data_IF_059508708643
#
_entry.id   IF_059508708643
#
_cell.length_a   1.000
_cell.length_b   1.000
_cell.length_c   1.000
_cell.angle_alpha   90.00
_cell.angle_beta   90.00
_cell.angle_gamma   90.00
#
_symmetry.space_group_name_H-M   'P 1'
#
loop_
_entity.id
_entity.type
_entity.pdbx_description
1 polymer ?
#
# COMPACT_ATOMS: atom_id res chain seq x y z
N UNK A 1 -33.70 -26.19 -26.17
CA UNK A 1 -33.38 -25.96 -24.16
C UNK A 1 -32.70 -24.93 -24.18
N UNK A 2 -33.34 -23.60 -23.27
CA UNK A 2 -32.37 -22.89 -23.56
C UNK A 2 -31.57 -22.51 -22.06
N UNK A 3 -30.92 -22.99 -22.02
CA UNK A 3 -29.70 -22.70 -20.78
C UNK A 3 -29.29 -21.41 -21.15
N UNK A 4 -29.23 -20.00 -20.73
CA UNK A 4 -29.76 -19.34 -20.21
C UNK A 4 -27.88 -19.20 -19.48
N UNK A 5 -27.28 -17.53 -20.00
CA UNK A 5 -26.36 -17.01 -19.78
C UNK A 5 -26.78 -16.32 -18.42
N UNK A 6 -26.36 -17.01 -17.15
CA UNK A 6 -26.32 -16.35 -16.17
C UNK A 6 -25.44 -14.74 -15.87
N UNK A 7 -25.71 -13.79 -15.79
CA UNK A 7 -24.46 -12.68 -15.94
C UNK A 7 -23.18 -12.57 -15.50
N UNK A 8 -22.23 -12.79 -15.30
CA UNK A 8 -20.98 -12.31 -14.69
C UNK A 8 -21.07 -10.76 -14.34
N UNK A 9 -22.14 -10.70 -13.12
CA UNK A 9 -21.43 -9.09 -12.54
C UNK A 9 -20.48 -8.96 -11.82
N UNK A 10 -19.34 -9.03 -12.44
CA UNK A 10 -17.99 -9.44 -12.01
C UNK A 10 -17.87 -8.89 -10.91
N UNK A 11 -17.59 -9.60 -9.56
CA UNK A 11 -16.88 -9.33 -8.82
C UNK A 11 -15.43 -9.10 -8.54
N UNK A 12 -14.49 -8.46 -8.47
CA UNK A 12 -12.98 -8.15 -8.71
C UNK A 12 -12.50 -9.43 -7.88
N UNK A 13 -11.69 -9.31 -8.59
CA UNK A 13 -10.58 -10.43 -7.39
C UNK A 13 -9.72 -9.70 -6.28
N UNK A 14 -9.16 -10.00 -5.29
CA UNK A 14 -8.41 -9.31 -4.05
C UNK A 14 -7.57 -8.54 -4.81
N UNK A 15 -6.61 -9.24 -6.01
CA UNK A 15 -5.83 -8.51 -6.33
C UNK A 15 -5.76 -7.12 -7.09
N UNK A 16 -7.16 -6.83 -7.43
CA UNK A 16 -7.95 -5.78 -8.27
C UNK A 16 -8.07 -4.94 -7.86
N UNK A 17 -8.83 -5.15 -6.34
CA UNK A 17 -9.15 -4.15 -4.93
C UNK A 17 -8.30 -3.50 -4.16
N UNK A 18 -6.93 -4.61 -3.91
CA UNK A 18 -5.50 -3.92 -3.64
C UNK A 18 -4.99 -2.91 -4.60
N UNK A 19 -4.71 -3.27 -5.69
CA UNK A 19 -4.08 -2.09 -7.25
C UNK A 19 -5.24 -1.01 -6.99
N UNK A 20 -6.60 -1.19 -6.72
CA UNK A 20 -7.41 0.40 -6.55
C UNK A 20 -6.60 0.87 -5.34
N UNK A 21 -6.78 0.58 -4.17
CA UNK A 21 -6.01 0.84 -3.25
C UNK A 21 -4.96 1.79 -3.59
N UNK A 22 -3.84 1.09 -4.47
CA UNK A 22 -2.53 1.98 -4.42
C UNK A 22 -2.64 3.01 -5.13
N UNK A 23 -4.25 3.31 -6.72
CA UNK A 23 -4.31 4.34 -7.28
C UNK A 23 -5.06 5.49 -6.21
N UNK A 24 -6.05 4.70 -5.33
CA UNK A 24 -6.32 5.87 -4.40
C UNK A 24 -5.23 6.14 -3.28
N UNK A 25 -4.34 5.54 -2.85
CA UNK A 25 -3.08 5.98 -2.20
C UNK A 25 -1.96 7.32 -2.93
N UNK A 26 -2.13 6.86 -4.18
CA UNK A 26 -0.90 7.35 -5.10
C UNK A 26 -1.95 9.14 -5.53
N UNK A 27 -3.46 9.01 -5.64
CA UNK A 27 -4.02 10.26 -5.53
C UNK A 27 -3.45 11.36 -4.70
N UNK A 28 -3.49 10.51 -3.29
CA UNK A 28 -3.23 11.76 -2.22
C UNK A 28 -1.29 12.14 -2.50
N UNK A 29 -0.90 11.11 -3.00
CA UNK A 29 0.82 11.07 -2.82
C UNK A 29 0.72 12.40 -4.06
N UNK A 30 0.16 12.09 -5.10
CA UNK A 30 0.26 13.06 -6.00
C UNK A 30 0.05 14.51 -6.36
N UNK A 31 -1.15 14.62 -5.39
CA UNK A 31 -1.39 16.57 -4.63
C UNK A 31 -1.05 16.51 -3.64
N UNK A 32 -0.03 15.64 -2.74
CA UNK A 32 0.96 16.37 -1.82
C UNK A 32 1.99 16.66 -2.66
N UNK A 33 2.76 15.87 -4.07
CA UNK A 33 3.81 16.35 -4.62
C UNK A 33 3.46 17.21 -5.43
N UNK A 34 2.66 17.92 -6.04
CA UNK A 34 2.00 19.38 -6.55
C UNK A 34 2.23 20.36 -5.00
N UNK A 35 2.13 20.04 -4.16
CA UNK A 35 2.37 20.96 -3.11
C UNK A 35 3.38 21.31 -2.91
N UNK A 36 4.29 20.57 -3.13
CA UNK A 36 5.75 20.62 -2.65
C UNK A 36 6.46 21.57 -3.89
N UNK A 37 6.14 21.51 -5.06
CA UNK A 37 6.55 22.28 -6.38
C UNK A 37 6.00 23.50 -6.50
N UNK A 38 5.07 23.73 -5.13
CA UNK A 38 4.29 24.93 -5.92
C UNK A 38 4.58 26.78 -5.28
N UNK A 39 3.62 27.30 -5.56
CA UNK A 39 4.89 28.43 -4.39
C UNK A 39 3.66 28.82 -2.96
N UNK A 40 2.69 27.93 -3.36
CA UNK A 40 1.57 27.56 -1.97
C UNK A 40 2.11 27.17 -1.08
N UNK A 41 1.07 26.75 -0.31
CA UNK A 41 1.54 25.54 1.53
C UNK A 41 1.79 24.69 1.49
N UNK A 42 2.66 23.96 1.45
CA UNK A 42 2.80 21.92 1.70
C UNK A 42 1.51 21.74 2.16
N UNK A 43 1.24 20.63 1.49
CA UNK A 43 -0.29 20.47 1.44
C UNK A 43 0.03 18.73 2.32
N UNK A 44 0.64 18.92 3.94
CA UNK A 44 0.50 17.92 4.58
C UNK A 44 -0.70 17.07 5.45
N UNK A 45 -1.81 17.54 5.07
CA UNK A 45 -2.97 16.83 5.27
C UNK A 45 -3.68 15.89 4.07
N UNK A 46 -2.52 16.08 2.71
CA UNK A 46 -2.71 15.02 1.80
C UNK A 46 -1.62 13.71 1.83
N UNK A 47 -0.59 14.48 2.60
CA UNK A 47 0.84 13.77 2.92
C UNK A 47 -0.16 12.70 3.59
N UNK A 48 -0.90 13.09 5.23
CA UNK A 48 -1.12 12.31 6.34
C UNK A 48 -2.21 11.25 5.94
N UNK A 49 -3.00 11.48 4.66
CA UNK A 49 -4.36 10.70 4.40
C UNK A 49 -4.00 9.49 3.55
N UNK A 50 -2.65 9.70 2.48
CA UNK A 50 -1.91 9.07 1.98
C UNK A 50 -0.92 7.82 2.38
N UNK A 51 -0.41 8.37 3.62
CA UNK A 51 0.57 7.77 4.46
C UNK A 51 -0.06 7.09 5.11
N UNK A 52 -1.33 7.51 5.69
CA UNK A 52 -2.13 6.83 6.65
C UNK A 52 -2.77 5.68 5.60
N UNK A 53 -3.85 5.45 4.69
CA UNK A 53 -3.81 4.83 3.53
C UNK A 53 -3.16 3.86 3.42
N UNK A 54 -1.48 4.00 3.23
CA UNK A 54 -0.11 3.14 2.79
C UNK A 54 0.05 1.84 3.91
N UNK A 55 0.19 3.06 5.35
CA UNK A 55 0.19 1.85 6.15
C UNK A 55 -0.82 1.27 6.45
N UNK A 56 -2.26 1.47 6.15
CA UNK A 56 -3.53 0.22 6.55
C UNK A 56 -3.12 -0.69 5.42
N UNK A 57 -2.89 -0.33 4.28
CA UNK A 57 -2.39 -1.24 3.15
C UNK A 57 -1.54 -2.31 3.49
N UNK A 58 -0.17 -1.87 4.08
CA UNK A 58 0.75 -2.88 4.37
C UNK A 58 0.51 -3.41 5.35
N UNK A 59 -0.77 -3.06 6.63
CA UNK A 59 -1.45 -3.88 7.45
C UNK A 59 -1.94 -5.15 7.09
N UNK A 60 -2.77 -4.73 5.91
CA UNK A 60 -3.72 -5.75 5.29
C UNK A 60 -3.14 -6.78 4.69
N UNK A 61 -1.60 -6.64 4.11
CA UNK A 61 -0.47 -7.13 3.51
C UNK A 61 -0.22 -8.36 4.12
N UNK A 62 1.02 -8.00 5.27
CA UNK A 62 1.61 -8.50 5.79
C UNK A 62 1.02 -9.47 7.00
N UNK A 63 -0.69 -9.13 7.42
CA UNK A 63 -0.99 -9.38 8.37
C UNK A 63 -2.00 -11.00 7.85
N UNK A 64 -2.36 -10.47 6.38
CA UNK A 64 -3.68 -11.47 6.06
C UNK A 64 -3.14 -12.31 4.54
N UNK A 65 -2.62 -10.89 3.15
CA UNK A 65 -2.44 -11.82 2.70
C UNK A 65 -0.85 -12.56 2.18
N UNK A 66 0.16 -12.05 2.71
CA UNK A 66 1.32 -12.73 2.76
C UNK A 66 1.79 -13.99 3.52
N UNK A 67 1.10 -14.07 4.29
CA UNK A 67 0.68 -15.18 5.03
C UNK A 67 0.45 -16.55 4.62
N UNK A 68 -0.62 -16.15 3.17
CA UNK A 68 -1.07 -17.57 2.45
C UNK A 68 0.23 -17.52 1.27
N UNK A 69 0.41 -16.17 0.80
CA UNK A 69 1.66 -16.47 -0.26
C UNK A 69 2.91 -17.35 0.10
N UNK A 70 3.56 -17.31 1.08
CA UNK A 70 4.50 -17.74 2.11
C UNK A 70 4.03 -19.28 2.27
N UNK A 71 2.28 -19.54 2.82
CA UNK A 71 2.30 -20.81 2.75
C UNK A 71 2.20 -21.55 1.15
N UNK A 72 1.81 -21.00 0.59
CA UNK A 72 1.70 -20.78 -1.06
C UNK A 72 3.46 -21.30 -1.82
N UNK A 73 4.30 -21.17 -1.11
CA UNK A 73 5.76 -21.36 -1.53
C UNK A 73 6.05 -19.63 -2.16
N UNK A 74 5.96 -18.85 -1.91
CA UNK A 74 6.26 -17.15 -2.19
C UNK A 74 7.20 -16.50 -1.07
N UNK A 75 7.94 -17.58 -0.48
CA UNK A 75 8.99 -16.99 0.75
C UNK A 75 9.55 -16.05 0.11
N UNK A 76 10.56 -16.18 -0.93
CA UNK A 76 11.50 -14.99 -1.42
C UNK A 76 11.03 -13.77 -2.03
N UNK A 77 10.23 -13.89 -3.30
CA UNK A 77 8.80 -12.60 -3.20
C UNK A 77 8.41 -12.06 -1.79
N UNK A 78 7.94 -12.51 -1.17
CA UNK A 78 7.24 -11.92 0.69
C UNK A 78 8.42 -11.23 1.34
N UNK A 79 9.33 -11.83 1.19
CA UNK A 79 11.02 -11.26 1.99
C UNK A 79 11.20 -9.77 1.44
N UNK A 80 11.19 -10.06 0.11
CA UNK A 80 11.44 -8.60 -0.63
C UNK A 80 10.07 -7.92 -0.03
N UNK A 81 9.07 -8.21 -0.10
CA UNK A 81 8.17 -7.24 -0.11
C UNK A 81 8.19 -6.75 1.35
N UNK A 82 8.11 -7.23 2.38
CA UNK A 82 8.85 -6.97 3.59
C UNK A 82 9.64 -5.75 4.18
N UNK A 83 11.19 -6.19 3.41
CA UNK A 83 11.70 -5.09 3.47
C UNK A 83 11.32 -3.76 2.74
N UNK A 84 11.10 -3.88 1.71
CA UNK A 84 10.37 -2.68 1.03
C UNK A 84 9.04 -1.51 2.12
N UNK A 85 8.12 -2.94 2.70
CA UNK A 85 7.67 -1.96 3.26
C UNK A 85 8.15 -1.20 4.65
N UNK A 86 9.07 -2.22 5.06
CA UNK A 86 9.84 -1.32 6.10
C UNK A 86 11.04 0.34 5.26
N UNK A 87 11.35 -0.15 4.61
CA UNK A 87 11.70 1.15 3.69
C UNK A 87 10.98 2.06 3.64
N UNK A 88 9.59 1.82 2.87
CA UNK A 88 8.63 2.85 2.55
C UNK A 88 8.17 3.20 4.28
N UNK A 89 7.76 2.66 4.96
CA UNK A 89 7.19 3.48 6.13
C UNK A 89 8.63 3.92 7.19
N UNK A 90 9.68 4.17 7.28
CA UNK A 90 10.57 4.78 7.70
C UNK A 90 10.58 6.10 6.82
N UNK A 91 10.55 6.10 5.69
CA UNK A 91 10.68 7.33 4.89
C UNK A 91 9.56 8.36 4.88
N UNK A 92 8.03 7.42 5.06
CA UNK A 92 6.65 7.96 6.06
C UNK A 92 7.07 8.87 7.05
N UNK A 93 7.66 8.38 7.76
CA UNK A 93 7.98 8.85 9.47
C UNK A 93 8.86 9.48 9.40
N UNK A 94 9.77 9.86 8.33
CA UNK A 94 10.94 10.99 8.12
C UNK A 94 9.88 11.69 7.77
N UNK A 95 9.12 11.82 6.63
CA UNK A 95 8.08 13.00 5.90
C UNK A 95 7.28 13.69 7.07
N UNK A 96 6.73 12.56 8.01
CA UNK A 96 5.78 13.28 8.99
C UNK A 96 6.59 14.01 10.01
N UNK A 97 7.78 13.74 10.36
CA UNK A 97 8.76 14.35 11.45
C UNK A 97 8.74 15.77 10.93
N UNK A 98 9.50 15.40 9.14
CA UNK A 98 9.35 17.10 8.85
C UNK A 98 8.88 17.87 8.74
N UNK A 99 7.72 17.41 8.58
CA UNK A 99 6.03 18.66 8.36
C UNK A 99 5.80 18.54 9.66
N UNK A 100 6.18 18.25 10.34
CA UNK A 100 5.50 18.70 12.43
C UNK A 100 6.75 19.39 12.45
N UNK A 101 7.79 19.73 11.77
CA UNK A 101 8.97 20.54 12.49
C UNK A 101 8.88 21.85 11.73
N UNK A 102 8.08 21.58 10.31
CA UNK A 102 7.99 22.85 9.59
C UNK A 102 8.68 23.15 8.50
N UNK A 103 9.49 22.18 7.92
CA UNK A 103 10.71 21.57 7.27
C UNK A 103 10.33 22.74 5.85
N UNK A 104 11.08 22.88 5.25
CA UNK A 104 11.26 23.49 4.03
C UNK A 104 10.96 22.34 3.06
N UNK A 105 10.26 22.64 1.97
CA UNK A 105 9.54 21.99 0.80
C UNK A 105 10.99 21.30 0.08
N UNK A 106 12.04 22.16 0.25
CA UNK A 106 13.57 21.93 -0.19
C UNK A 106 14.26 20.69 0.49
N UNK A 107 14.00 20.37 2.02
CA UNK A 107 14.41 19.74 3.10
C UNK A 107 13.42 18.46 2.77
N UNK A 108 12.12 18.27 2.41
CA UNK A 108 11.37 17.38 2.03
C UNK A 108 11.17 16.73 0.56
N UNK A 109 11.38 17.05 -0.14
CA UNK A 109 11.64 16.96 -1.79
C UNK A 109 12.28 15.45 -1.91
N UNK A 110 13.81 15.57 -1.27
CA UNK A 110 14.71 14.33 -1.49
C UNK A 110 14.07 12.92 -1.02
N UNK A 111 13.31 13.22 0.16
CA UNK A 111 13.12 12.20 1.02
C UNK A 111 11.72 11.57 0.33
N UNK A 112 10.65 12.65 -0.05
CA UNK A 112 9.70 12.30 -0.54
C UNK A 112 9.57 11.72 -2.14
N UNK A 113 10.95 11.94 -3.16
CA UNK A 113 11.34 11.47 -3.93
C UNK A 113 11.80 10.04 -3.71
N UNK A 114 12.36 9.71 -2.84
CA UNK A 114 13.03 8.13 -2.54
C UNK A 114 11.82 7.28 -1.86
N UNK A 115 10.71 7.79 -1.49
CA UNK A 115 9.21 7.55 -1.38
C UNK A 115 8.47 6.73 -1.98
N UNK A 116 8.39 7.78 -3.29
CA UNK A 116 7.73 7.38 -4.63
C UNK A 116 8.43 7.04 -5.61
N UNK A 117 9.99 7.00 -5.66
CA UNK A 117 10.84 6.27 -6.79
C UNK A 117 10.47 4.53 -6.01
N UNK A 118 10.65 4.49 -4.57
CA UNK A 118 10.47 3.01 -3.33
C UNK A 118 9.10 2.62 -4.00
N UNK A 119 7.80 3.49 -3.84
CA UNK A 119 6.80 2.87 -3.60
C UNK A 119 6.28 2.32 -5.09
N UNK A 120 6.85 3.33 -6.31
CA UNK A 120 6.34 3.02 -7.81
C UNK A 120 6.96 1.49 -8.28
N UNK A 121 8.52 1.50 -7.27
CA UNK A 121 8.72 -0.01 -8.03
C UNK A 121 8.52 -0.84 -6.89
N UNK A 122 7.78 -0.94 -5.66
CA UNK A 122 6.81 -1.87 -5.00
C UNK A 122 5.68 -2.13 -5.23
N UNK A 123 4.87 -1.34 -6.08
CA UNK A 123 3.72 -1.83 -6.18
C UNK A 123 3.66 -2.26 -7.64
N UNK A 124 4.53 -2.25 -8.69
CA UNK A 124 5.06 -2.68 -9.85
C UNK A 124 4.87 -4.04 -9.59
N UNK A 125 6.01 -4.99 -8.44
CA UNK A 125 6.13 -6.00 -8.37
C UNK A 125 4.94 -6.78 -7.67
N UNK A 126 4.10 -6.02 -7.23
CA UNK A 126 2.75 -6.32 -6.28
C UNK A 126 1.96 -6.94 -7.44
N UNK A 127 1.73 -6.13 -8.22
CA UNK A 127 0.64 -6.06 -9.57
C UNK A 127 0.96 -7.00 -10.31
N UNK A 128 1.87 -7.16 -10.80
CA UNK A 128 2.57 -7.71 -11.59
C UNK A 128 2.89 -9.65 -11.49
N UNK A 129 3.35 -9.49 -10.17
CA UNK A 129 4.01 -10.71 -9.50
C UNK A 129 3.00 -11.83 -8.66
N UNK A 130 2.78 -10.58 -7.31
CA UNK A 130 2.42 -11.53 -6.04
C UNK A 130 0.83 -11.12 -6.22
N UNK A 131 -0.08 -10.16 -6.78
CA UNK A 131 -1.57 -10.42 -6.61
C UNK A 131 -1.72 -11.28 -7.72
N UNK A 132 -1.64 -11.77 -8.99
CA UNK A 132 -1.75 -12.14 -9.60
C UNK A 132 -1.30 -14.45 -8.82
N UNK A 133 -0.06 -13.93 -8.74
CA UNK A 133 -0.06 -15.59 -8.23
C UNK A 133 -0.68 -15.73 -6.63
N UNK A 134 -1.25 -14.26 -6.32
CA UNK A 134 -2.38 -14.52 -4.77
C UNK A 134 -3.49 -15.14 -5.00
N UNK A 135 -4.44 -14.26 -6.24
CA UNK A 135 -5.53 -15.07 -6.54
C UNK A 135 -5.85 -16.35 -7.13
N UNK A 136 -4.65 -17.08 -7.38
CA UNK A 136 -4.85 -18.68 -7.48
C UNK A 136 -4.37 -19.28 -6.25
N UNK A 137 -4.06 -18.38 -5.24
CA UNK A 137 -4.12 -19.03 -4.08
C UNK A 137 -4.63 -18.49 -3.24
N UNK A 138 -5.47 -17.59 -2.76
CA UNK A 138 -6.70 -17.54 -1.83
C UNK A 138 -7.80 -18.22 -1.51
N UNK A 139 -7.87 -18.66 -0.68
CA UNK A 139 -9.53 -19.11 -0.48
C UNK A 139 -10.46 -18.22 -0.40
N UNK A 140 -11.89 -18.61 -1.00
CA UNK A 140 -12.75 -17.60 -1.12
C UNK A 140 -13.49 -16.68 0.89
N UNK A 141 -12.90 -17.66 1.68
CA UNK A 141 -12.93 -17.20 2.91
C UNK A 141 -12.04 -16.13 3.98
N UNK A 142 -10.62 -16.53 3.03
CA UNK A 142 -9.80 -15.28 3.19
C UNK A 142 -9.65 -13.95 2.60
N UNK A 143 -10.65 -14.21 1.32
CA UNK A 143 -10.33 -13.26 0.12
C UNK A 143 -11.56 -12.16 0.52
N UNK A 144 -12.55 -12.49 1.35
CA UNK A 144 -13.54 -11.86 1.54
C UNK A 144 -13.14 -11.60 3.21
N UNK A 145 -12.40 -12.34 3.86
CA UNK A 145 -11.85 -11.52 5.08
C UNK A 145 -10.89 -10.23 4.97
N UNK A 146 -10.29 -10.03 3.76
CA UNK A 146 -9.21 -9.09 3.06
C UNK A 146 -9.59 -8.39 2.50
N UNK A 147 -10.85 -8.52 2.00
CA UNK A 147 -11.81 -7.09 1.33
C UNK A 147 -12.36 -6.78 2.23
N UNK A 148 -13.04 -6.63 3.42
CA UNK A 148 -13.68 -6.43 4.57
C UNK A 148 -13.02 -5.73 5.54
N UNK A 149 -11.19 -6.15 5.51
CA UNK A 149 -10.48 -5.50 6.33
C UNK A 149 -10.02 -3.95 5.63
N UNK A 150 -9.79 -4.40 4.48
CA UNK A 150 -9.52 -3.31 3.42
C UNK A 150 -10.08 -1.93 3.40
N UNK A 151 -11.62 -2.00 3.08
CA UNK A 151 -12.94 -1.47 3.39
C UNK A 151 -13.06 -0.71 4.77
N UNK A 152 -11.75 -1.18 5.98
CA UNK A 152 -12.23 -0.59 7.20
C UNK A 152 -10.68 -0.29 7.45
N UNK A 153 -10.28 1.20 7.53
CA UNK A 153 -9.31 1.81 7.58
C UNK A 153 -8.34 1.25 9.37
N UNK A 154 -8.95 0.38 10.08
CA UNK A 154 -8.44 0.25 11.21
C UNK A 154 -7.62 -0.36 11.86
N UNK A 155 -5.57 0.36 12.01
CA UNK A 155 -4.56 -0.61 12.19
C UNK A 155 -5.34 -0.68 13.88
N UNK A 156 -4.41 -1.56 14.51
CA UNK A 156 -4.25 -1.91 15.60
C UNK A 156 -3.29 -0.77 16.51
N UNK A 157 -3.81 -0.30 17.41
CA UNK A 157 -2.53 0.54 18.27
C UNK A 157 -1.51 0.45 18.44
N UNK A 158 -0.34 0.72 18.25
CA UNK A 158 1.13 0.68 18.16
C UNK A 158 1.47 -0.38 16.97
N UNK A 159 0.76 -0.85 16.44
CA UNK A 159 1.36 -1.87 14.98
C UNK A 159 1.96 -0.97 14.25
N UNK A 160 3.17 -1.48 13.63
CA UNK A 160 4.32 -0.88 12.54
C UNK A 160 4.20 -2.40 11.72
N UNK A 161 4.74 -2.39 10.64
CA UNK A 161 5.31 -2.87 9.78
C UNK A 161 6.47 -4.11 10.19
N UNK A 162 6.37 -5.11 9.59
CA UNK A 162 7.68 -5.97 10.07
C UNK A 162 9.38 -5.59 10.21
N UNK A 163 9.37 -4.89 9.49
CA UNK A 163 11.11 -4.53 8.74
C UNK A 163 11.20 -2.97 9.19
N UNK A 164 9.87 -2.47 9.92
CA UNK A 164 10.33 -0.68 9.92
C UNK A 164 11.83 -0.83 11.15
N UNK A 165 12.22 0.37 11.17
CA UNK A 165 13.63 0.38 11.73
C UNK A 165 14.50 -0.28 11.31
N UNK A 166 14.79 -0.70 10.56
CA UNK A 166 15.94 -1.75 10.07
C UNK A 166 16.05 -1.09 8.63
N UNK A 167 16.35 -0.72 8.11
CA UNK A 167 16.93 0.42 6.99
C UNK A 167 18.06 0.67 7.64
#
# INVERSE_FOLDING_TARGET
MTGSAAGESGNLSVGEVLERDHHRIDGYFETFAQSLSGEGPIDAEAFSTGAAGLRHHIYVEEVLHFPAMKAGGLMGPVFVMLREHGELWDRMDEIATKLESGASAAEIVPVWKALEDGLEAHNDKEEKILYPAGDDLLTDDLGEEILETLANPDIPEGWTCEMSGRS
#
